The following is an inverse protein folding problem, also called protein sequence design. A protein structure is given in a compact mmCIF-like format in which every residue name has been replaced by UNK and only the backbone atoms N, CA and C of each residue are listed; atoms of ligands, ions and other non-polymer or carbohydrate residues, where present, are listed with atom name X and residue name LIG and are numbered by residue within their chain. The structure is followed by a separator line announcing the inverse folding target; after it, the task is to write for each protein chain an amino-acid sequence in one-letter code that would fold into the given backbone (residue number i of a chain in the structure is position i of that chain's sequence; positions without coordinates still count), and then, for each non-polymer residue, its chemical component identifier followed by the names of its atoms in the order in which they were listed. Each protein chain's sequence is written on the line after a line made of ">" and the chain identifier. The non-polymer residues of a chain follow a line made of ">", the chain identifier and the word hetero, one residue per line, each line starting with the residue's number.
data_IF_867923556592
#
_entry.id   IF_867923556592
#
_cell.length_a   1.000
_cell.length_b   1.000
_cell.length_c   1.000
_cell.angle_alpha   90.00
_cell.angle_beta   90.00
_cell.angle_gamma   90.00
#
_symmetry.space_group_name_H-M   'P 1'
#
loop_
_entity.id
_entity.type
_entity.pdbx_description
1 polymer ?
#
# COMPACT_ATOMS: atom_id res chain seq x y z
N UNK A 1 3.53 31.10 17.81
CA UNK A 1 2.52 30.31 16.74
C UNK A 1 2.09 29.06 17.55
N UNK A 2 0.69 29.37 18.09
CA UNK A 2 0.15 28.16 18.89
C UNK A 2 -0.93 27.51 17.79
N UNK A 3 -0.78 26.59 17.67
CA UNK A 3 -1.50 25.74 16.52
C UNK A 3 -2.94 25.67 17.68
N UNK A 4 -3.82 26.14 17.11
CA UNK A 4 -5.84 26.24 18.02
C UNK A 4 -6.00 24.69 17.27
N UNK A 5 -5.61 23.21 17.57
CA UNK A 5 -6.20 22.50 17.53
C UNK A 5 -7.62 21.79 17.60
N UNK A 6 -8.39 21.94 16.85
CA UNK A 6 -9.97 21.51 16.66
C UNK A 6 -10.24 20.13 16.98
N UNK A 7 -10.55 19.34 17.89
CA UNK A 7 -10.43 18.15 17.71
C UNK A 7 -11.57 17.57 16.65
N UNK A 8 -11.25 16.68 15.60
CA UNK A 8 -12.38 16.38 14.77
C UNK A 8 -11.19 16.28 13.33
N UNK A 9 -10.23 17.31 13.45
CA UNK A 9 -9.85 17.41 11.64
C UNK A 9 -8.87 16.43 11.30
N UNK A 10 -8.57 16.23 9.99
CA UNK A 10 -7.35 15.01 9.37
C UNK A 10 -6.27 15.76 9.26
N UNK A 11 -5.33 15.38 9.85
CA UNK A 11 -4.05 16.11 9.13
C UNK A 11 -3.54 15.08 8.65
N UNK A 12 -2.72 16.36 7.62
CA UNK A 12 -1.58 15.71 6.24
C UNK A 12 -0.60 15.57 6.88
N UNK A 13 0.06 14.15 7.78
CA UNK A 13 1.32 14.29 8.21
C UNK A 13 2.74 14.06 7.71
N UNK A 14 2.27 13.31 6.30
CA UNK A 14 3.41 13.25 5.39
C UNK A 14 2.80 13.27 3.91
N UNK A 15 3.69 13.81 3.03
CA UNK A 15 3.26 13.96 1.45
C UNK A 15 4.56 13.86 0.50
N UNK A 16 3.97 12.86 -0.30
CA UNK A 16 5.01 12.42 -1.52
C UNK A 16 4.66 12.54 -2.61
N UNK A 17 5.78 12.84 -3.88
CA UNK A 17 4.91 12.28 -5.18
C UNK A 17 6.07 11.42 -5.93
N UNK A 18 5.08 10.44 -6.56
CA UNK A 18 6.01 9.46 -7.42
C UNK A 18 5.68 9.93 -9.05
N UNK A 19 6.47 9.36 -9.55
CA UNK A 19 6.07 9.81 -11.02
C UNK A 19 7.16 8.83 -11.94
N UNK A 20 6.64 8.12 -12.88
CA UNK A 20 6.82 7.55 -13.98
C UNK A 20 7.75 7.82 -15.02
N UNK A 21 7.84 9.46 -15.19
CA UNK A 21 8.26 10.38 -16.24
C UNK A 21 6.57 11.36 -16.97
N UNK A 22 5.58 10.18 -17.13
CA UNK A 22 4.62 10.88 -17.85
C UNK A 22 3.38 11.44 -17.05
N UNK A 23 2.87 10.22 -15.68
CA UNK A 23 2.12 10.75 -15.05
C UNK A 23 2.55 10.68 -13.69
N UNK A 24 1.65 10.81 -12.72
CA UNK A 24 2.24 11.27 -11.06
C UNK A 24 0.94 10.81 -10.63
N UNK A 25 1.28 10.30 -9.41
CA UNK A 25 0.53 10.01 -8.09
C UNK A 25 1.01 11.04 -6.60
N UNK A 26 0.31 11.55 -6.17
CA UNK A 26 0.88 11.81 -4.84
C UNK A 26 0.01 11.10 -3.40
N UNK A 27 1.06 10.68 -2.57
CA UNK A 27 1.19 9.71 -1.95
C UNK A 27 0.94 10.63 -0.05
N UNK A 28 -0.38 10.56 0.29
CA UNK A 28 -0.29 11.32 1.58
C UNK A 28 -0.33 10.69 2.86
N UNK A 29 -0.39 10.58 3.77
CA UNK A 29 -0.37 9.99 5.02
C UNK A 29 -1.21 10.74 5.98
N UNK A 30 -2.78 10.63 6.53
CA UNK A 30 -3.51 11.02 6.94
C UNK A 30 -3.54 9.95 8.35
N UNK A 31 -4.06 11.75 9.54
CA UNK A 31 -3.94 11.31 10.91
C UNK A 31 -5.49 11.60 11.01
N UNK A 32 -6.43 10.95 11.50
CA UNK A 32 -7.72 11.31 12.41
C UNK A 32 -7.91 10.72 13.79
N UNK A 33 -8.52 9.79 13.32
CA UNK A 33 -9.55 8.66 14.42
C UNK A 33 -8.42 7.21 14.23
N UNK A 34 -7.90 7.70 13.21
CA UNK A 34 -7.05 6.31 12.99
C UNK A 34 -5.98 6.91 11.88
N UNK A 35 -5.00 5.98 11.43
CA UNK A 35 -3.82 6.85 10.25
C UNK A 35 -4.34 5.63 8.78
N UNK A 36 -4.74 6.34 7.78
CA UNK A 36 -4.67 6.10 6.74
C UNK A 36 -3.81 6.68 5.14
N UNK A 37 -3.28 5.56 4.52
CA UNK A 37 -2.59 6.19 2.94
C UNK A 37 -3.44 6.59 2.19
N UNK A 38 -3.45 8.04 1.59
CA UNK A 38 -4.24 8.37 0.72
C UNK A 38 -3.28 8.18 -0.42
N UNK A 39 -4.19 7.53 -1.69
CA UNK A 39 -2.81 7.52 -3.16
C UNK A 39 -4.33 8.71 -3.88
N UNK A 40 -3.41 9.53 -4.46
CA UNK A 40 -4.47 10.70 -5.46
C UNK A 40 -3.94 10.73 -6.42
N UNK A 41 -4.26 11.06 -7.97
CA UNK A 41 -4.23 11.35 -8.98
C UNK A 41 -4.35 12.71 -9.66
N UNK A 42 -4.79 13.57 -8.57
CA UNK A 42 -5.34 14.68 -8.78
C UNK A 42 -6.89 14.83 -9.12
N UNK A 43 -7.48 13.46 -9.50
CA UNK A 43 -8.89 13.26 -10.31
C UNK A 43 -9.41 12.51 -9.67
N UNK A 44 -9.11 11.71 -8.70
CA UNK A 44 -8.84 9.82 -8.36
C UNK A 44 -8.57 9.82 -7.20
N UNK A 45 -8.56 9.39 -5.84
CA UNK A 45 -8.46 8.68 -4.89
C UNK A 45 -8.84 8.25 -3.66
N UNK A 46 -7.88 7.38 -3.03
CA UNK A 46 -8.53 5.84 -2.50
C UNK A 46 -7.57 6.08 -1.23
N UNK A 47 -8.02 5.59 -0.10
CA UNK A 47 -7.75 5.84 1.45
C UNK A 47 -7.75 4.51 1.89
N UNK A 48 -6.53 4.05 2.17
CA UNK A 48 -6.65 3.06 2.38
C UNK A 48 -5.78 2.89 3.88
N UNK A 49 -6.77 2.06 5.11
CA UNK A 49 -6.01 2.16 6.15
C UNK A 49 -4.46 0.85 6.57
N UNK A 50 -4.44 0.47 7.51
CA UNK A 50 -2.91 -0.30 7.77
C UNK A 50 -3.31 -1.90 7.55
N UNK A 51 -4.91 -2.31 7.40
CA UNK A 51 -5.15 -3.61 7.40
C UNK A 51 -5.68 -3.54 5.59
N UNK A 52 -6.33 -2.79 5.14
CA UNK A 52 -6.26 -2.67 3.39
C UNK A 52 -4.86 -2.60 2.84
N UNK A 53 -3.98 -2.36 3.56
CA UNK A 53 -2.40 -1.66 2.96
C UNK A 53 -1.76 -3.60 3.39
N UNK A 54 -1.85 -3.59 4.27
CA UNK A 54 -1.61 -5.65 5.01
C UNK A 54 -2.23 -6.04 3.71
N UNK A 55 -3.13 -6.41 3.70
CA UNK A 55 -3.99 -7.37 2.60
C UNK A 55 -3.36 -7.08 1.06
N UNK A 56 -3.21 -5.85 0.70
CA UNK A 56 -2.34 -5.94 -0.51
C UNK A 56 -0.85 -6.05 -0.50
N UNK A 57 -0.14 -6.21 0.38
CA UNK A 57 1.01 -6.60 0.85
C UNK A 57 0.93 -8.32 0.78
N UNK A 58 -0.32 -8.88 0.78
CA UNK A 58 -0.71 -10.30 0.52
C UNK A 58 -0.54 -11.07 -0.50
N UNK A 59 -1.00 -9.98 -1.97
CA UNK A 59 -0.64 -10.56 -3.16
C UNK A 59 0.12 -11.02 -3.50
N UNK A 60 0.74 -12.07 -3.94
CA UNK A 60 1.98 -12.44 -4.72
C UNK A 60 1.71 -12.75 -6.40
N UNK A 61 0.51 -12.39 -6.46
CA UNK A 61 0.14 -11.98 -7.84
C UNK A 61 -0.87 -11.39 -8.12
N UNK A 62 0.06 -10.17 -9.11
CA UNK A 62 -0.51 -9.16 -9.63
C UNK A 62 -1.75 -9.33 -10.14
N UNK A 63 -2.22 -10.38 -11.25
CA UNK A 63 -3.33 -10.69 -11.56
C UNK A 63 -4.66 -11.13 -10.85
N UNK A 64 -4.25 -11.36 -9.61
CA UNK A 64 -5.22 -11.36 -7.98
C UNK A 64 -5.61 -9.83 -8.13
N UNK A 65 -4.86 -8.65 -8.11
CA UNK A 65 -5.16 -7.69 -7.68
C UNK A 65 -6.32 -7.20 -8.89
N UNK A 66 -5.77 -7.09 -10.25
CA UNK A 66 -6.01 -7.08 -11.68
C UNK A 66 -7.43 -7.13 -11.94
N UNK A 67 -8.02 -8.67 -11.36
CA UNK A 67 -9.23 -9.05 -11.39
C UNK A 67 -9.87 -8.47 -10.53
N UNK A 68 -9.85 -8.12 -9.39
CA UNK A 68 -10.33 -7.71 -7.96
C UNK A 68 -10.63 -6.13 -8.86
N UNK A 69 -9.63 -5.54 -9.16
CA UNK A 69 -9.80 -3.80 -9.33
C UNK A 69 -10.77 -3.52 -11.30
N UNK A 70 -11.24 -5.03 -11.56
CA UNK A 70 -11.94 -4.81 -12.77
C UNK A 70 -10.76 -4.34 -14.01
N UNK A 71 -9.38 -4.24 -13.42
CA UNK A 71 -8.69 -3.05 -14.24
C UNK A 71 -7.87 -4.35 -15.12
N UNK A 72 -8.16 -4.03 -16.35
CA UNK A 72 -8.09 -5.25 -17.57
C UNK A 72 -6.93 -5.81 -17.66
N UNK A 73 -5.44 -5.14 -16.97
CA UNK A 73 -4.00 -5.58 -17.44
C UNK A 73 -3.12 -5.08 -16.17
N UNK A 74 -3.56 -3.62 -15.41
CA UNK A 74 -2.90 -2.61 -15.57
C UNK A 74 -1.66 -2.88 -14.58
N UNK A 75 -1.81 -3.78 -13.54
CA UNK A 75 -1.44 -4.37 -12.39
C UNK A 75 -0.29 -5.35 -12.46
N UNK A 76 -0.31 -5.84 -13.15
CA UNK A 76 0.36 -7.21 -14.16
C UNK A 76 1.34 -6.80 -15.39
N UNK A 77 1.02 -5.35 -15.90
CA UNK A 77 1.34 -4.94 -16.68
C UNK A 77 2.73 -3.68 -16.23
N UNK A 78 2.68 -3.29 -15.15
CA UNK A 78 3.27 -2.51 -14.61
C UNK A 78 4.65 -2.81 -14.62
N UNK A 79 5.73 -1.84 -15.39
CA UNK A 79 7.05 -2.51 -15.57
C UNK A 79 7.84 -2.37 -13.95
N UNK A 80 7.10 -1.33 -12.82
CA UNK A 80 8.13 -1.31 -12.03
C UNK A 80 7.20 -2.11 -10.45
N UNK A 81 6.48 -2.55 -10.81
CA UNK A 81 5.54 -3.02 -10.08
C UNK A 81 6.37 -4.90 -9.69
N UNK A 82 6.56 -5.21 -8.58
CA UNK A 82 7.44 -6.51 -8.22
C UNK A 82 6.29 -6.73 -6.55
N UNK A 83 6.26 -8.59 -6.70
CA UNK A 83 6.15 -9.00 -5.93
C UNK A 83 7.02 -10.17 -5.02
N UNK A 84 8.39 -10.16 -5.43
CA UNK A 84 9.41 -10.97 -5.25
C UNK A 84 9.18 -11.58 -3.20
N UNK A 85 9.23 -12.61 -3.58
CA UNK A 85 9.77 -12.98 -1.86
C UNK A 85 11.20 -13.26 -1.70
N UNK A 86 12.28 -12.82 -2.53
CA UNK A 86 13.27 -12.93 -2.58
C UNK A 86 14.29 -12.03 -1.81
N UNK A 87 15.48 -12.79 -1.43
CA UNK A 87 16.64 -12.23 -0.53
C UNK A 87 17.04 -10.68 -1.13
N UNK A 88 16.92 -10.17 -2.61
CA UNK A 88 17.09 -9.00 -3.34
C UNK A 88 15.76 -7.88 -3.33
N UNK A 89 14.50 -8.23 -3.08
CA UNK A 89 13.23 -7.19 -2.66
C UNK A 89 13.89 -5.99 -1.71
N UNK A 90 13.87 -5.04 -2.27
CA UNK A 90 13.71 -3.75 -1.42
C UNK A 90 12.66 -3.43 -0.17
N UNK A 91 12.85 -3.39 1.05
CA UNK A 91 11.45 -3.51 1.92
C UNK A 91 11.44 -1.73 2.14
N UNK A 92 10.74 -1.42 2.80
CA UNK A 92 10.08 -0.36 3.34
C UNK A 92 10.75 0.41 4.29
N UNK A 93 11.05 -0.80 5.38
CA UNK A 93 12.26 -0.98 6.20
C UNK A 93 13.56 -0.33 5.88
N UNK A 94 14.21 -0.72 4.82
CA UNK A 94 15.45 -0.33 3.96
C UNK A 94 15.45 1.23 3.17
N UNK A 95 14.11 1.97 2.98
CA UNK A 95 14.44 3.53 2.90
C UNK A 95 13.95 3.90 3.80
N UNK A 96 15.00 5.27 3.70
CA UNK A 96 15.99 5.98 4.09
C UNK A 96 14.36 6.60 5.41
N UNK A 97 13.27 7.08 4.90
CA UNK A 97 12.34 7.12 5.86
C UNK A 97 11.28 6.61 5.10
N UNK A 98 10.27 5.17 5.80
CA UNK A 98 9.81 4.62 5.61
C UNK A 98 8.30 5.75 6.46
N UNK A 99 7.01 5.84 5.80
CA UNK A 99 5.97 6.23 6.41
C UNK A 99 5.15 4.83 7.16
N UNK A 100 5.13 5.17 8.12
CA UNK A 100 4.25 4.49 9.34
C UNK A 100 3.07 4.11 9.26
N UNK A 101 2.19 3.43 8.78
CA UNK A 101 0.74 3.26 8.91
C UNK A 101 -0.01 2.40 9.83
N UNK A 102 -0.39 2.61 10.94
CA UNK A 102 -0.69 1.57 12.23
C UNK A 102 -2.10 1.83 12.78
N UNK A 103 -2.57 0.56 12.84
CA UNK A 103 -4.35 0.10 13.48
C UNK A 103 -4.00 -0.62 14.99
N UNK A 104 -5.22 -0.60 15.90
CA UNK A 104 -4.80 -1.80 16.83
C UNK A 104 -4.46 -3.12 16.29
N UNK A 105 -5.01 -3.72 14.81
CA UNK A 105 -4.49 -4.43 14.22
C UNK A 105 -3.75 -5.02 13.65
N UNK A 106 -2.82 -3.95 12.73
CA UNK A 106 -1.80 -3.94 11.87
C UNK A 106 -0.61 -2.81 11.88
N UNK A 107 0.15 -3.51 11.55
CA UNK A 107 0.79 -2.10 10.85
C UNK A 107 1.88 -2.29 9.81
N UNK A 108 1.91 -1.61 9.05
CA UNK A 108 2.47 -1.16 7.49
C UNK A 108 3.93 -0.21 7.52
N UNK A 109 4.48 -0.63 6.91
CA UNK A 109 5.92 0.34 6.21
C UNK A 109 5.64 0.60 5.08
N UNK A 110 5.69 1.93 4.27
CA UNK A 110 5.55 2.34 3.00
C UNK A 110 7.49 3.37 2.69
N UNK A 111 7.36 2.91 1.57
CA UNK A 111 8.45 3.32 1.08
C UNK A 111 8.85 3.85 -0.07
N UNK A 112 9.21 4.66 -0.83
CA UNK A 112 9.87 5.16 -2.01
C UNK A 112 11.19 4.73 -2.89
N UNK A 113 11.15 4.17 -3.75
CA UNK A 113 12.07 3.70 -4.51
C UNK A 113 12.35 3.70 -5.78
N UNK A 114 12.96 4.64 -6.95
CA UNK A 114 13.38 4.60 -7.77
C UNK A 114 13.73 3.91 -8.68
N UNK A 115 13.50 2.98 -9.39
CA UNK A 115 13.97 1.97 -11.03
C UNK A 115 13.96 2.62 -11.95
N UNK A 116 14.35 1.44 -12.66
CA UNK A 116 14.58 2.06 -14.32
C UNK A 116 13.38 2.14 -14.93
N UNK A 117 12.24 2.21 -14.71
CA UNK A 117 10.74 2.38 -15.08
C UNK A 117 9.96 3.34 -14.65
N UNK A 118 10.73 3.97 -13.62
CA UNK A 118 10.13 5.31 -12.86
C UNK A 118 10.30 5.19 -11.12
N UNK A 119 9.60 5.86 -10.50
CA UNK A 119 9.10 5.49 -9.07
C UNK A 119 8.25 4.73 -8.78
N UNK A 120 8.38 4.04 -7.54
CA UNK A 120 7.25 3.17 -7.22
C UNK A 120 7.32 3.20 -5.80
N UNK A 121 6.01 2.58 -5.46
CA UNK A 121 5.68 2.15 -3.99
C UNK A 121 5.98 1.32 -3.15
N UNK A 122 7.36 0.46 -1.96
CA UNK A 122 7.33 -0.23 -1.31
C UNK A 122 6.26 -0.44 -0.02
N UNK A 123 5.73 -1.47 0.02
CA UNK A 123 4.40 -1.59 0.92
C UNK A 123 5.15 -2.75 1.45
N UNK A 124 5.66 -2.86 2.96
CA UNK A 124 5.98 -3.74 4.19
C UNK A 124 5.21 -4.22 4.77
N UNK A 125 4.61 -5.52 5.08
CA UNK A 125 3.92 -6.14 6.50
C UNK A 125 5.14 -6.40 7.44
N UNK A 126 5.65 -5.82 8.08
CA UNK A 126 6.79 -6.48 8.78
C UNK A 126 6.58 -7.75 9.72
N UNK A 127 5.15 -7.32 10.57
CA UNK A 127 5.07 -8.58 11.45
C UNK A 127 4.59 -9.90 10.32
N UNK A 128 4.21 -10.08 9.00
CA UNK A 128 3.98 -11.15 8.16
C UNK A 128 5.31 -11.27 7.26
N UNK A 129 6.19 -10.33 7.16
CA UNK A 129 7.42 -10.55 6.12
C UNK A 129 6.90 -10.28 4.68
N UNK A 130 5.87 -9.58 4.42
CA UNK A 130 5.55 -9.91 3.12
C UNK A 130 5.99 -8.37 2.50
N UNK A 131 5.89 -8.21 1.17
CA UNK A 131 6.43 -6.87 0.67
C UNK A 131 5.53 -7.14 -0.67
N UNK A 132 4.91 -5.71 -0.94
CA UNK A 132 4.74 -5.60 -2.48
C UNK A 132 4.86 -4.16 -2.88
N UNK A 133 5.57 -4.42 -4.69
CA UNK A 133 6.04 -3.05 -5.11
C UNK A 133 5.15 -2.62 -5.86
N UNK A 134 4.44 -1.62 -6.06
CA UNK A 134 4.06 -0.90 -6.70
C UNK A 134 4.34 0.20 -7.44
N UNK A 135 4.27 0.40 -8.87
CA UNK A 135 4.81 1.31 -9.99
C UNK A 135 3.77 2.44 -10.01
N UNK A 136 3.92 3.50 -10.43
CA UNK A 136 2.98 4.69 -10.56
C UNK A 136 1.94 4.30 -11.41
N UNK A 137 1.51 3.02 -12.96
CA UNK A 137 0.28 2.62 -13.26
C UNK A 137 -0.22 1.88 -12.31
N UNK A 138 -0.05 1.15 -11.30
CA UNK A 138 -0.43 0.49 -10.82
C UNK A 138 -1.67 1.53 -9.16
N UNK A 139 -0.60 1.94 -8.89
CA UNK A 139 -1.00 2.89 -7.97
C UNK A 139 -2.23 3.96 -8.50
N UNK A 140 -2.27 4.48 -9.92
CA UNK A 140 -3.19 5.22 -10.59
C UNK A 140 -4.47 4.15 -10.40
N UNK A 141 -4.73 2.97 -10.38
CA UNK A 141 -5.46 2.17 -10.63
C UNK A 141 -5.96 1.77 -9.32
N UNK A 142 -5.79 1.74 -8.30
CA UNK A 142 -5.70 1.99 -7.37
C UNK A 142 -6.69 3.00 -6.75
N UNK A 143 -5.89 4.24 -7.21
CA UNK A 143 -6.60 5.31 -6.55
C UNK A 143 -8.17 5.45 -7.74
N UNK A 144 -8.52 4.81 -8.36
CA UNK A 144 -9.71 4.81 -8.90
C UNK A 144 -10.84 3.73 -8.34
N UNK A 145 -10.32 3.37 -7.20
CA UNK A 145 -11.35 2.40 -6.56
C UNK A 145 -12.02 3.30 -5.71
N UNK A 146 -13.32 3.50 -6.07
CA UNK A 146 -14.28 3.89 -5.44
C UNK A 146 -14.89 3.21 -3.96
N UNK A 147 -14.82 2.08 -3.95
CA UNK A 147 -15.65 1.63 -3.01
C UNK A 147 -14.03 0.55 -2.34
N UNK A 148 -14.28 1.14 -1.16
CA UNK A 148 -12.72 -0.12 -0.60
C UNK A 148 -13.17 -1.20 0.07
N UNK A 149 -14.29 -1.81 -0.13
CA UNK A 149 -15.26 -2.75 0.45
C UNK A 149 -15.23 -4.01 -0.40
N UNK A 150 -14.48 -3.45 -1.41
CA UNK A 150 -13.80 -4.76 -2.48
C UNK A 150 -12.92 -4.96 -2.17
N UNK A 151 -12.03 -4.36 -1.36
CA UNK A 151 -10.73 -4.99 -0.53
C UNK A 151 -10.74 -5.94 0.27
N UNK A 152 -11.87 -6.38 1.12
CA UNK A 152 -12.92 -7.10 1.90
C UNK A 152 -12.15 -8.76 1.66
N UNK A 153 -12.44 -8.93 0.49
CA UNK A 153 -12.03 -10.25 -0.36
C UNK A 153 -10.96 -10.94 0.01
N UNK A 154 -9.85 -10.41 0.22
CA UNK A 154 -8.62 -10.62 0.28
C UNK A 154 -8.20 -11.25 2.20
N UNK A 155 -9.24 -10.61 2.93
CA UNK A 155 -9.33 -11.46 4.10
C UNK A 155 -10.12 -12.33 4.11
N UNK A 156 -10.61 -13.21 3.09
CA UNK A 156 -11.37 -14.55 3.04
C UNK A 156 -9.97 -15.28 2.47
N UNK A 157 -10.10 -16.19 2.62
CA UNK A 157 -9.91 -17.50 1.98
C UNK A 157 -10.04 -17.86 0.85
N UNK A 158 -8.97 -18.22 -0.12
CA UNK A 158 -7.46 -17.93 0.10
C UNK A 158 -6.33 -16.90 -0.06
N UNK A 159 -7.11 -15.77 -0.04
CA UNK A 159 -6.63 -14.26 -0.22
C UNK A 159 -5.53 -14.66 1.14
N UNK A 160 -6.62 -14.05 2.32
CA UNK A 160 -6.14 -13.95 3.75
C UNK A 160 -5.20 -14.82 4.13
N UNK A 161 -4.33 -15.10 5.33
CA UNK A 161 -3.54 -16.11 5.79
C UNK A 161 -3.81 -17.41 6.13
N UNK A 162 -3.16 -18.11 5.60
CA UNK A 162 -3.44 -19.77 6.03
C UNK A 162 -2.69 -19.24 7.55
N UNK A 163 -3.83 -19.39 8.37
CA UNK A 163 -3.16 -19.74 10.31
C UNK A 163 -2.63 -21.49 10.41
N UNK A 164 -1.30 -20.98 9.79
CA UNK A 164 -0.85 -22.11 10.04
C UNK A 164 -0.37 -22.14 11.82
N UNK A 165 -1.01 -23.32 12.32
CA UNK A 165 -0.93 -23.62 13.91
C UNK A 165 0.38 -23.30 14.15
N UNK A 166 0.72 -22.11 15.34
CA UNK A 166 2.06 -21.66 15.49
C UNK A 166 2.35 -23.52 16.32
N UNK A 167 3.11 -24.40 16.59
CA UNK A 167 3.40 -25.00 17.00
C UNK A 167 3.74 -24.97 18.37
N UNK A 168 2.72 -24.59 18.76
CA UNK A 168 3.50 -24.24 21.23
C UNK A 168 4.57 -25.13 21.47
N UNK A 169 5.47 -24.58 22.63
CA UNK A 169 6.22 -25.11 22.70
C UNK A 169 5.93 -26.68 23.52
N UNK A 170 6.35 -27.89 22.93
CA UNK A 170 6.45 -29.03 23.07
C UNK A 170 7.40 -29.65 24.59
#
# INVERSE_FOLDING_TARGET
>A
MYDDHTVGNTRKTERRRLTDGENAVTITKRVSKGERLEIDTGDTSVKLDALLLEGLSWQPDRAAVDELLEAETAITTDPAATTDEGDNTMTAAEVAAPISISSEYSHVLVGDITTSDGDALVVTTPGRGSTITLGVQSLRELAAVEDTYVFSIWFETPFGPEDTPVEGPL
#
